data_IF_110140411808
#
_entry.id   IF_110140411808
#
_cell.length_a   1.000
_cell.length_b   1.000
_cell.length_c   1.000
_cell.angle_alpha   90.00
_cell.angle_beta   90.00
_cell.angle_gamma   90.00
#
_symmetry.space_group_name_H-M   'P 1'
#
loop_
_entity.id
_entity.type
_entity.pdbx_description
1 polymer ?
#
# COMPACT_ATOMS: atom_id res chain seq x y z
N UNK A 1 -5.54 -16.16 -22.73
CA UNK A 1 -4.48 -14.99 -22.33
C UNK A 1 -4.30 -15.67 -21.16
N UNK A 2 -2.97 -15.37 -20.84
CA UNK A 2 -2.58 -16.03 -19.49
C UNK A 2 -2.77 -15.42 -18.11
N UNK A 3 -2.74 -16.03 -16.87
CA UNK A 3 -3.39 -15.86 -15.78
C UNK A 3 -2.84 -16.32 -14.73
N UNK A 4 -2.85 -15.77 -13.10
CA UNK A 4 -3.02 -16.32 -12.14
C UNK A 4 -4.46 -16.76 -10.93
N UNK A 5 -4.35 -17.74 -11.17
CA UNK A 5 -5.65 -18.29 -10.71
C UNK A 5 -5.76 -19.10 -9.53
N UNK A 6 -6.27 -18.65 -8.21
CA UNK A 6 -6.72 -19.16 -7.26
C UNK A 6 -7.91 -19.77 -7.18
N UNK A 7 -7.56 -21.32 -7.71
CA UNK A 7 -9.01 -22.03 -8.10
C UNK A 7 -9.53 -22.72 -6.61
N UNK A 8 -8.86 -22.87 -5.83
CA UNK A 8 -9.34 -23.71 -4.12
C UNK A 8 -8.90 -22.90 -3.29
N UNK A 9 -9.85 -23.24 -1.92
CA UNK A 9 -9.71 -22.65 -0.41
C UNK A 9 -8.45 -23.61 -0.36
N UNK A 10 -7.20 -23.35 -0.44
CA UNK A 10 -5.61 -23.95 0.14
C UNK A 10 -4.48 -23.20 -0.43
N UNK A 11 -3.70 -23.78 0.14
CA UNK A 11 -2.35 -22.81 -0.64
C UNK A 11 -1.93 -22.92 -1.80
N UNK A 12 -1.33 -22.15 -2.58
CA UNK A 12 -0.98 -21.97 -4.33
C UNK A 12 -1.90 -21.71 -4.58
N UNK A 13 -1.83 -21.50 -6.14
CA UNK A 13 -2.43 -20.71 -7.38
C UNK A 13 -2.05 -21.47 -8.44
N UNK A 14 -2.64 -20.98 -9.50
CA UNK A 14 -2.46 -21.88 -11.13
C UNK A 14 -2.05 -20.61 -11.94
N UNK A 15 -0.86 -21.20 -12.73
CA UNK A 15 -1.03 -20.62 -14.03
C UNK A 15 -1.70 -21.11 -15.36
N UNK A 16 -2.66 -20.17 -15.63
CA UNK A 16 -3.61 -20.91 -16.65
C UNK A 16 -3.70 -19.90 -17.89
N UNK A 17 -4.30 -20.85 -19.16
CA UNK A 17 -5.23 -19.76 -19.61
C UNK A 17 -6.30 -19.91 -20.01
N UNK A 18 -6.82 -18.29 -19.59
CA UNK A 18 -8.75 -18.09 -19.34
C UNK A 18 -8.71 -17.21 -20.90
N UNK A 19 -10.36 -17.31 -20.85
CA UNK A 19 -10.82 -16.33 -21.65
C UNK A 19 -10.43 -14.96 -21.27
N UNK A 20 -10.53 -14.18 -22.60
CA UNK A 20 -10.44 -12.45 -22.50
C UNK A 20 -11.21 -12.12 -21.46
N UNK A 21 -11.45 -10.87 -20.73
CA UNK A 21 -12.32 -10.51 -19.85
C UNK A 21 -13.34 -9.91 -20.88
N UNK A 22 -14.82 -10.12 -20.51
CA UNK A 22 -15.69 -9.53 -20.74
C UNK A 22 -16.14 -8.12 -20.28
N UNK A 23 -16.55 -7.30 -20.32
CA UNK A 23 -16.42 -5.24 -19.64
C UNK A 23 -17.44 -4.87 -20.33
N UNK A 24 -18.13 -4.15 -19.16
CA UNK A 24 -19.39 -3.71 -19.09
C UNK A 24 -19.52 -2.39 -19.43
N UNK A 25 -20.57 -1.76 -20.09
CA UNK A 25 -20.60 0.20 -20.23
C UNK A 25 -19.82 1.15 -19.69
N UNK A 26 -19.35 0.70 -18.77
CA UNK A 26 -18.83 1.60 -17.61
C UNK A 26 -17.21 1.29 -17.37
N UNK A 27 -16.71 0.07 -17.71
CA UNK A 27 -15.63 -0.79 -17.64
C UNK A 27 -15.05 -0.43 -18.62
N UNK A 28 -13.62 -0.49 -18.66
CA UNK A 28 -12.23 -0.07 -19.84
C UNK A 28 -11.59 -1.89 -19.97
N UNK A 29 -11.38 -2.37 -21.07
CA UNK A 29 -10.53 -3.31 -20.84
C UNK A 29 -8.88 -2.70 -21.05
N UNK A 30 -8.00 -3.63 -20.43
CA UNK A 30 -6.73 -3.03 -19.85
C UNK A 30 -5.62 -3.75 -20.10
N UNK A 31 -4.59 -3.35 -20.93
CA UNK A 31 -3.57 -4.64 -21.23
C UNK A 31 -2.38 -4.29 -20.13
N UNK A 32 -1.72 -5.13 -19.22
CA UNK A 32 -1.01 -5.14 -18.06
C UNK A 32 0.22 -5.21 -18.74
N UNK A 33 1.26 -3.91 -17.60
CA UNK A 33 2.40 -3.51 -18.26
C UNK A 33 3.23 -3.95 -17.17
N UNK A 34 2.72 -3.81 -16.11
CA UNK A 34 3.34 -4.27 -14.94
C UNK A 34 2.37 -4.81 -13.87
N UNK A 35 3.21 -5.61 -12.75
CA UNK A 35 2.17 -5.75 -11.72
C UNK A 35 2.60 -6.40 -10.24
N UNK A 36 2.10 -5.77 -9.16
CA UNK A 36 3.25 -6.09 -7.81
C UNK A 36 2.45 -6.98 -6.61
N UNK A 37 2.95 -7.91 -6.47
CA UNK A 37 2.57 -8.54 -5.02
C UNK A 37 2.48 -8.00 -4.03
N UNK A 38 1.94 -7.77 -3.79
CA UNK A 38 0.76 -7.70 -2.26
C UNK A 38 1.23 -8.58 -1.08
N UNK A 39 0.89 -8.09 0.33
CA UNK A 39 0.81 -9.31 1.42
C UNK A 39 -0.76 -9.36 1.27
N UNK A 40 -1.83 -8.18 0.85
CA UNK A 40 -2.83 -9.38 0.49
C UNK A 40 -2.76 -10.78 -0.25
N UNK A 41 -2.17 -10.62 -1.38
CA UNK A 41 -2.40 -11.31 -2.36
C UNK A 41 -1.49 -12.57 -1.78
N UNK A 42 -0.24 -12.26 -0.72
CA UNK A 42 0.31 -13.69 0.11
C UNK A 42 -0.86 -13.99 1.31
N UNK A 43 -1.46 -13.75 1.01
CA UNK A 43 -2.50 -13.80 2.49
C UNK A 43 -3.88 -14.83 1.18
N UNK A 44 -4.17 -14.60 0.70
CA UNK A 44 -5.26 -15.33 -0.59
C UNK A 44 -4.10 -16.84 -0.95
N UNK A 45 -3.05 -16.53 -1.39
CA UNK A 45 -2.55 -17.55 -1.71
C UNK A 45 -2.04 -18.41 -1.14
N UNK A 46 -1.69 -18.59 0.37
CA UNK A 46 -1.70 -19.22 1.83
C UNK A 46 -3.15 -19.28 2.04
N UNK A 47 -4.25 -19.16 2.18
CA UNK A 47 -5.68 -19.64 2.61
C UNK A 47 -5.53 -19.23 3.71
N UNK A 48 -4.75 -17.85 4.06
CA UNK A 48 -4.92 -18.04 5.93
C UNK A 48 -6.38 -17.39 6.47
N UNK A 49 -6.45 -17.45 7.43
CA UNK A 49 -7.47 -17.19 8.17
C UNK A 49 -8.20 -15.98 7.73
N UNK A 50 -7.61 -14.74 7.71
CA UNK A 50 -7.90 -13.60 6.50
C UNK A 50 -9.04 -13.85 5.27
N UNK A 51 -7.87 -14.54 4.85
CA UNK A 51 -8.78 -14.95 3.17
C UNK A 51 -9.89 -15.53 3.53
N UNK A 52 -9.85 -16.77 4.59
CA UNK A 52 -11.44 -17.94 4.47
C UNK A 52 -12.29 -16.35 5.02
N UNK A 53 -12.20 -15.40 5.70
CA UNK A 53 -12.88 -14.59 5.93
C UNK A 53 -13.46 -13.52 5.18
N UNK A 54 -12.41 -12.90 4.22
CA UNK A 54 -13.07 -12.03 3.16
C UNK A 54 -13.74 -11.92 1.72
N UNK A 55 -14.62 -13.67 2.25
CA UNK A 55 -15.63 -13.71 1.46
C UNK A 55 -15.27 -13.76 -0.26
N UNK A 56 -14.23 -14.27 -0.62
CA UNK A 56 -13.19 -14.36 -2.09
C UNK A 56 -14.16 -15.71 -3.00
N UNK A 57 -14.74 -15.15 -3.66
CA UNK A 57 -15.12 -16.14 -4.50
C UNK A 57 -14.28 -16.82 -5.71
N UNK A 58 -14.24 -18.22 -5.86
CA UNK A 58 -13.49 -19.29 -6.53
C UNK A 58 -14.10 -19.87 -7.80
N UNK A 59 -13.41 -20.10 -8.14
CA UNK A 59 -12.15 -19.30 -9.02
C UNK A 59 -11.94 -17.67 -9.53
N UNK A 60 -10.78 -17.11 -8.87
CA UNK A 60 -10.84 -15.82 -9.45
C UNK A 60 -9.05 -15.35 -9.79
N UNK A 61 -8.90 -14.87 -10.58
CA UNK A 61 -7.76 -14.57 -11.09
C UNK A 61 -7.35 -13.01 -10.02
N UNK A 62 -5.80 -13.27 -9.19
CA UNK A 62 -5.45 -12.29 -8.27
C UNK A 62 -4.76 -11.18 -8.52
N UNK A 63 -4.26 -10.60 -7.68
CA UNK A 63 -3.43 -9.36 -8.15
C UNK A 63 -4.34 -8.12 -8.24
N UNK A 64 -3.85 -6.89 -7.65
CA UNK A 64 -4.60 -5.91 -7.44
C UNK A 64 -4.05 -4.48 -7.31
N UNK A 65 -2.62 -4.47 -7.74
CA UNK A 65 -1.99 -3.51 -7.91
C UNK A 65 -0.92 -3.73 -9.34
N UNK A 66 -1.19 -2.28 -10.13
CA UNK A 66 -0.56 -2.72 -11.31
C UNK A 66 -0.87 -1.26 -12.01
N UNK A 67 0.49 -1.41 -13.17
CA UNK A 67 0.06 -0.40 -14.53
C UNK A 67 -0.58 -0.70 -15.89
N UNK A 68 -0.95 -0.19 -16.25
CA UNK A 68 -1.60 -1.01 -17.84
C UNK A 68 -2.04 0.64 -18.80
N UNK A 69 -2.14 -0.37 -20.11
CA UNK A 69 -2.70 0.26 -20.89
C UNK A 69 -3.74 0.45 -21.59
N UNK A 70 -5.03 1.38 -21.92
CA UNK A 70 -6.32 0.92 -21.84
C UNK A 70 -6.59 0.60 -23.30
N UNK A 71 -7.09 -0.55 -23.86
CA UNK A 71 -7.23 -1.12 -25.03
C UNK A 71 -8.55 -1.10 -25.75
N UNK A 72 -9.50 -0.99 -24.43
CA UNK A 72 -11.01 -1.12 -25.24
C UNK A 72 -11.79 -0.28 -24.11
N UNK A 73 -12.85 0.26 -24.47
CA UNK A 73 -13.29 1.52 -23.38
C UNK A 73 -14.94 0.77 -23.65
N UNK A 74 -15.86 0.71 -23.15
CA UNK A 74 -17.12 0.52 -22.74
C UNK A 74 -18.21 2.29 -23.24
N UNK A 75 -19.18 1.34 -23.65
CA UNK A 75 -19.89 2.65 -24.36
C UNK A 75 -20.23 3.57 -23.88
N UNK A 76 -20.70 3.67 -22.33
CA UNK A 76 -20.35 4.78 -21.31
C UNK A 76 -19.40 5.48 -21.11
N UNK A 77 -18.31 4.72 -21.12
CA UNK A 77 -16.79 5.81 -20.26
C UNK A 77 -16.65 7.32 -21.21
N UNK A 78 -16.58 7.77 -20.38
CA UNK A 78 -16.62 9.52 -20.93
C UNK A 78 -14.95 10.46 -20.97
N UNK A 79 -14.08 9.52 -19.74
CA UNK A 79 -12.97 10.14 -19.42
C UNK A 79 -11.96 9.30 -19.81
N UNK A 80 -11.92 8.29 -20.37
CA UNK A 80 -10.42 7.56 -20.78
C UNK A 80 -11.09 7.20 -22.37
N UNK A 81 -9.74 7.14 -23.14
CA UNK A 81 -9.55 6.70 -24.39
C UNK A 81 -8.26 5.58 -24.32
N UNK A 82 -8.52 4.53 -25.58
CA UNK A 82 -7.87 3.49 -25.96
C UNK A 82 -5.97 4.63 -25.86
N UNK A 83 -5.16 3.62 -25.77
CA UNK A 83 -3.97 4.73 -25.31
C UNK A 83 -3.63 5.10 -24.18
N UNK A 84 -4.77 5.43 -23.00
CA UNK A 84 -4.09 5.82 -21.96
C UNK A 84 -3.74 5.00 -21.07
N UNK A 85 -2.46 5.18 -20.50
CA UNK A 85 -1.75 5.05 -19.24
C UNK A 85 -2.45 5.18 -18.33
N UNK A 86 -2.53 4.41 -17.16
CA UNK A 86 -3.30 3.93 -15.98
C UNK A 86 -2.83 3.23 -14.88
N UNK A 87 -2.76 3.61 -13.68
CA UNK A 87 -2.86 2.52 -12.52
C UNK A 87 -4.50 2.18 -11.72
N UNK A 88 -4.07 1.48 -11.56
CA UNK A 88 -5.41 0.90 -11.09
C UNK A 88 -5.89 0.96 -9.34
N UNK A 89 -6.55 1.98 -9.14
CA UNK A 89 -7.71 2.24 -7.76
C UNK A 89 -8.40 1.01 -7.31
N UNK A 90 -7.95 0.25 -6.52
CA UNK A 90 -8.79 -1.02 -6.00
C UNK A 90 -10.06 -1.01 -5.45
N UNK A 91 -10.07 -0.14 -5.00
CA UNK A 91 -11.61 0.41 -4.35
C UNK A 91 -12.72 0.84 -5.26
N UNK A 92 -13.75 -0.65 -5.29
CA UNK A 92 -14.71 -0.31 -6.68
C UNK A 92 -15.77 0.41 -5.45
N UNK A 93 -16.04 1.43 -5.16
CA UNK A 93 -17.57 2.02 -4.36
C UNK A 93 -18.55 1.72 -5.05
N UNK A 94 -19.68 1.50 -3.86
CA UNK A 94 -21.02 1.31 -4.71
C UNK A 94 -21.84 3.17 -5.10
N UNK A 95 -21.29 4.05 -4.81
CA UNK A 95 -21.49 5.20 -5.31
C UNK A 95 -22.95 5.63 -4.11
N UNK A 96 -23.81 4.88 -3.82
CA UNK A 96 -24.96 5.37 -3.07
C UNK A 96 -24.80 5.07 -1.78
N UNK A 97 -23.83 4.43 -0.58
CA UNK A 97 -24.45 4.49 0.85
C UNK A 97 -23.47 5.90 1.34
N UNK A 98 -24.05 5.90 2.72
CA UNK A 98 -23.71 6.55 3.38
C UNK A 98 -22.19 7.76 3.41
N UNK A 99 -21.28 6.58 3.28
CA UNK A 99 -19.99 7.05 3.31
C UNK A 99 -19.73 7.83 1.79
N UNK A 100 -20.24 7.06 0.60
CA UNK A 100 -19.93 7.52 -0.65
C UNK A 100 -20.66 8.87 -1.08
N UNK A 101 -21.68 9.12 -0.16
CA UNK A 101 -22.36 10.27 -0.74
C UNK A 101 -22.07 11.66 0.20
N UNK A 102 -20.82 11.30 1.08
CA UNK A 102 -19.95 11.97 1.97
C UNK A 102 -18.04 12.02 1.74
N UNK A 103 -18.40 11.58 0.24
CA UNK A 103 -16.94 11.82 -0.15
C UNK A 103 -16.01 10.42 0.42
N UNK A 104 -16.34 9.24 1.26
CA UNK A 104 -15.95 8.60 1.49
C UNK A 104 -15.79 7.57 1.10
N UNK A 105 -15.44 6.96 -0.07
CA UNK A 105 -15.56 6.29 -0.74
C UNK A 105 -14.81 5.01 -0.40
N UNK A 106 -13.79 5.10 -0.06
CA UNK A 106 -12.53 4.39 0.16
C UNK A 106 -13.17 3.53 1.52
N UNK A 107 -13.99 3.65 2.10
CA UNK A 107 -14.52 3.41 3.57
C UNK A 107 -16.10 2.91 3.06
N UNK A 108 -16.13 2.45 1.53
CA UNK A 108 -17.94 2.51 1.50
C UNK A 108 -18.40 0.89 1.87
N UNK A 109 -19.60 1.14 2.31
CA UNK A 109 -20.27 0.31 3.28
C UNK A 109 -20.42 -1.29 2.68
N UNK A 110 -20.13 -1.28 1.36
CA UNK A 110 -20.18 -2.17 0.02
C UNK A 110 -19.48 -2.29 -0.66
N UNK A 111 -18.14 -1.86 -0.56
CA UNK A 111 -16.66 -1.90 -1.20
C UNK A 111 -16.51 -3.69 -1.68
N UNK A 112 -16.71 -3.38 -2.89
CA UNK A 112 -15.78 -4.45 -3.42
C UNK A 112 -14.34 -3.78 -3.73
N UNK A 113 -13.67 -4.87 -3.72
CA UNK A 113 -11.75 -5.08 -3.94
C UNK A 113 -11.56 -5.45 -5.29
N UNK A 114 -10.81 -4.60 -6.05
CA UNK A 114 -9.92 -5.57 -7.56
C UNK A 114 -9.26 -6.01 -6.98
N UNK A 115 -9.46 -7.91 -7.60
CA UNK A 115 -8.17 -8.66 -6.93
C UNK A 115 -8.56 -9.31 -6.50
N UNK A 116 -9.72 -9.33 -5.30
CA UNK A 116 -9.78 -9.61 -4.13
C UNK A 116 -11.69 -10.41 -4.01
N UNK A 117 -12.35 -9.24 -4.78
CA UNK A 117 -13.72 -9.63 -4.46
C UNK A 117 -14.08 -10.19 -6.61
N UNK A 118 -13.14 -9.25 -7.20
CA UNK A 118 -13.31 -9.74 -8.45
C UNK A 118 -12.11 -10.28 -9.19
N UNK A 119 -12.07 -10.70 -10.10
CA UNK A 119 -10.58 -10.83 -11.14
C UNK A 119 -10.22 -9.77 -11.05
N UNK A 120 -8.79 -9.96 -11.11
CA UNK A 120 -7.24 -9.09 -10.55
C UNK A 120 -6.61 -9.22 -12.11
N UNK A 121 -4.91 -8.62 -11.64
CA UNK A 121 -4.44 -8.22 -12.59
C UNK A 121 -2.88 -8.89 -13.06
N UNK A 122 -2.96 -9.83 -12.08
CA UNK A 122 -2.29 -11.10 -12.18
C UNK A 122 -2.09 -11.81 -13.99
N UNK A 123 -2.25 -11.13 -15.07
CA UNK A 123 -2.67 -12.11 -16.16
C UNK A 123 -2.20 -10.28 -17.21
N UNK A 124 -2.28 -11.28 -18.73
CA UNK A 124 -1.32 -10.04 -19.84
C UNK A 124 -2.96 -9.03 -19.53
N UNK A 125 -4.19 -9.23 -19.47
CA UNK A 125 -5.27 -8.03 -19.89
C UNK A 125 -6.22 -8.07 -18.10
N UNK A 126 -6.96 -7.59 -18.28
CA UNK A 126 -7.96 -6.96 -17.14
C UNK A 126 -8.64 -6.35 -17.53
N UNK A 127 -10.23 -6.12 -16.86
CA UNK A 127 -10.74 -4.86 -16.37
C UNK A 127 -11.00 -4.37 -15.42
N UNK A 128 -11.45 -3.13 -15.68
CA UNK A 128 -11.77 -2.29 -13.99
C UNK A 128 -12.75 -1.16 -14.72
N UNK A 129 -13.65 -0.84 -13.51
CA UNK A 129 -14.48 0.38 -13.80
C UNK A 129 -13.60 1.84 -14.23
N UNK A 130 -14.31 2.02 -15.07
CA UNK A 130 -13.20 3.79 -15.82
C UNK A 130 -13.07 4.62 -14.47
N UNK A 131 -13.87 4.54 -12.86
CA UNK A 131 -13.37 5.26 -12.01
C UNK A 131 -12.37 4.92 -11.10
N UNK A 132 -11.92 3.65 -11.76
CA UNK A 132 -10.85 2.82 -11.15
C UNK A 132 -9.40 3.29 -11.26
N UNK A 133 -9.85 3.20 -13.01
CA UNK A 133 -8.62 3.91 -13.73
C UNK A 133 -7.88 4.97 -13.34
N UNK A 134 -6.89 5.05 -13.49
CA UNK A 134 -6.85 6.40 -12.66
C UNK A 134 -5.09 6.70 -13.93
N UNK A 135 -5.50 7.92 -14.72
CA UNK A 135 -4.11 8.48 -15.62
C UNK A 135 -3.16 8.59 -14.84
N UNK A 136 -2.37 7.91 -15.31
CA UNK A 136 -0.66 8.74 -14.98
C UNK A 136 0.51 9.18 -16.25
N UNK A 137 1.05 9.93 -15.76
CA UNK A 137 2.21 10.49 -16.87
C UNK A 137 2.91 9.11 -17.74
N UNK A 138 3.23 9.39 -18.92
CA UNK A 138 3.74 8.13 -19.77
C UNK A 138 5.42 8.41 -19.64
N UNK A 139 5.94 8.98 -18.66
CA UNK A 139 7.44 9.37 -18.26
C UNK A 139 7.57 8.47 -17.01
N UNK A 140 6.46 7.62 -15.99
CA UNK A 140 6.34 7.12 -15.40
C UNK A 140 7.03 5.52 -15.91
N UNK A 141 7.74 5.04 -15.21
CA UNK A 141 7.75 3.68 -15.40
C UNK A 141 6.96 2.73 -15.12
N UNK A 142 6.51 1.85 -15.93
CA UNK A 142 5.60 0.48 -15.05
C UNK A 142 5.83 -0.05 -14.53
N UNK A 143 6.62 -0.24 -14.02
CA UNK A 143 7.35 -1.18 -12.29
C UNK A 143 6.82 -0.14 -11.36
N UNK A 144 6.93 1.23 -11.78
CA UNK A 144 6.73 2.60 -10.14
C UNK A 144 5.41 2.60 -10.51
N UNK A 145 4.70 2.59 -11.73
CA UNK A 145 3.30 2.70 -11.85
C UNK A 145 2.44 1.29 -11.17
N UNK A 146 3.01 -0.05 -11.03
CA UNK A 146 1.97 -0.96 -10.27
C UNK A 146 2.41 -0.78 -8.82
N UNK A 147 2.93 0.12 -8.57
CA UNK A 147 3.21 0.54 -6.76
C UNK A 147 2.54 1.84 -6.11
N UNK A 148 1.87 2.29 -7.38
CA UNK A 148 1.34 3.54 -7.21
C UNK A 148 0.01 3.27 -5.98
N UNK A 149 -0.39 2.19 -6.23
CA UNK A 149 -1.75 2.01 -5.40
C UNK A 149 -1.68 1.50 -4.01
N UNK A 150 -0.40 1.21 -3.14
CA UNK A 150 -0.07 1.20 -2.03
C UNK A 150 1.13 2.20 -1.64
N UNK A 151 1.74 2.98 -2.46
CA UNK A 151 2.33 4.22 -2.21
C UNK A 151 1.28 5.56 -1.69
N UNK A 152 -0.21 5.50 -2.50
CA UNK A 152 -1.71 6.45 -2.02
C UNK A 152 -1.48 6.51 -0.85
N UNK A 153 -1.49 4.91 0.41
CA UNK A 153 -1.29 4.82 2.07
C UNK A 153 -0.97 5.67 2.54
N UNK A 154 0.26 5.03 2.01
CA UNK A 154 2.01 5.96 2.53
C UNK A 154 1.61 7.69 2.55
N UNK A 155 1.18 8.47 1.39
CA UNK A 155 1.24 9.38 1.28
C UNK A 155 -0.55 10.27 2.34
N UNK A 156 -1.44 9.21 2.15
CA UNK A 156 -1.99 9.47 3.02
C UNK A 156 -2.15 9.61 4.14
N UNK A 157 -0.84 8.91 4.76
CA UNK A 157 -0.67 8.84 6.26
C UNK A 157 0.07 10.14 6.88
N UNK A 158 1.32 10.69 5.64
CA UNK A 158 1.69 12.18 5.98
C UNK A 158 0.91 13.16 5.48
N UNK A 159 -0.40 13.07 5.40
CA UNK A 159 -1.21 14.24 5.32
C UNK A 159 -1.90 14.31 6.80
N UNK A 160 -2.42 12.85 7.04
CA UNK A 160 -3.21 12.86 8.14
C UNK A 160 -2.53 13.12 9.62
N UNK A 161 -0.78 13.17 9.55
CA UNK A 161 -0.38 13.62 10.21
C UNK A 161 0.21 14.93 10.23
N UNK A 162 -0.10 15.62 8.93
CA UNK A 162 0.60 16.67 8.85
C UNK A 162 2.07 16.88 8.72
N UNK A 163 2.95 16.02 8.08
CA UNK A 163 4.50 15.60 8.03
C UNK A 163 4.88 16.77 8.09
N UNK A 164 4.93 17.74 7.24
CA UNK A 164 5.82 19.06 7.42
C UNK A 164 6.53 19.46 8.27
N UNK A 165 7.94 19.66 8.49
CA UNK A 165 8.20 20.28 9.58
C UNK A 165 8.49 19.11 10.90
N UNK A 166 7.91 18.47 10.68
CA UNK A 166 7.67 16.88 12.16
C UNK A 166 8.85 15.98 12.03
N UNK A 167 9.09 15.59 13.36
CA UNK A 167 9.71 14.62 13.61
C UNK A 167 8.84 13.34 13.92
N UNK A 168 9.11 12.76 12.91
CA UNK A 168 7.99 11.60 12.21
C UNK A 168 8.96 10.15 12.45
N UNK A 169 8.67 9.22 13.31
CA UNK A 169 8.86 7.28 13.34
C UNK A 169 8.00 6.84 12.41
N UNK A 170 8.71 5.63 11.38
CA UNK A 170 8.11 4.93 10.60
C UNK A 170 8.42 4.01 11.24
N UNK A 171 7.39 2.94 12.08
CA UNK A 171 7.55 1.30 12.34
C UNK A 171 6.92 0.65 11.71
N UNK A 172 7.93 0.09 11.64
CA UNK A 172 8.19 -0.94 10.20
C UNK A 172 8.33 -1.01 8.71
N UNK A 173 9.83 -1.28 7.82
CA UNK A 173 9.97 -0.67 6.74
C UNK A 173 9.75 -1.63 6.00
N UNK A 174 8.95 -2.65 6.19
CA UNK A 174 8.09 -2.96 5.17
C UNK A 174 7.86 -2.14 3.41
N UNK A 175 7.19 -2.65 2.73
CA UNK A 175 7.31 -1.74 1.19
C UNK A 175 6.36 -0.60 1.66
N UNK A 176 5.00 -0.64 2.55
CA UNK A 176 4.66 0.33 2.87
C UNK A 176 5.50 1.27 3.81
N UNK A 177 5.75 1.06 4.83
CA UNK A 177 7.09 1.89 5.56
C UNK A 177 7.80 2.48 4.66
N UNK A 178 8.78 1.57 3.76
CA UNK A 178 9.81 2.35 3.07
C UNK A 178 8.94 3.38 2.23
N UNK A 179 8.01 3.44 1.38
CA UNK A 179 6.97 4.38 1.03
C UNK A 179 6.25 5.60 1.90
N UNK A 180 6.49 5.29 3.13
CA UNK A 180 5.97 6.36 3.54
C UNK A 180 7.23 7.35 4.30
N UNK A 181 8.73 6.52 4.70
CA UNK A 181 9.54 7.12 4.92
C UNK A 181 9.89 8.22 3.61
N UNK A 182 9.66 7.86 2.42
CA UNK A 182 10.34 8.34 1.03
C UNK A 182 8.78 9.44 0.89
N UNK A 183 7.50 9.68 1.14
CA UNK A 183 6.54 10.14 1.20
C UNK A 183 6.89 11.26 2.49
N UNK A 184 7.37 11.23 3.85
CA UNK A 184 7.64 12.24 5.01
C UNK A 184 8.62 13.00 4.22
N UNK A 185 9.65 12.41 3.42
CA UNK A 185 10.48 13.21 3.05
C UNK A 185 10.11 14.22 1.88
N UNK A 186 9.46 13.74 0.92
CA UNK A 186 8.59 14.46 -0.22
C UNK A 186 7.65 15.55 0.86
N UNK A 187 7.34 15.28 1.85
CA UNK A 187 6.31 16.61 2.76
C UNK A 187 7.29 17.09 3.34
N UNK A 188 8.30 17.28 3.23
CA UNK A 188 9.04 17.90 4.28
C UNK A 188 9.50 18.27 5.63
N UNK A 189 9.22 16.69 6.38
CA UNK A 189 9.49 16.41 7.64
C UNK A 189 10.99 16.64 8.02
N UNK A 190 11.24 17.45 9.32
CA UNK A 190 12.40 17.47 9.40
C UNK A 190 13.30 16.41 10.05
N UNK A 191 12.68 15.67 10.79
CA UNK A 191 13.60 14.08 11.15
C UNK A 191 12.66 13.13 10.97
N UNK A 192 12.92 11.59 10.07
CA UNK A 192 12.55 10.89 10.02
C UNK A 192 13.49 9.30 10.40
N UNK A 193 12.37 9.24 11.56
CA UNK A 193 13.48 8.17 12.39
C UNK A 193 12.76 6.85 11.93
N UNK A 194 13.48 5.84 10.61
CA UNK A 194 13.03 4.54 10.83
C UNK A 194 13.47 3.39 11.33
N UNK A 195 12.56 2.64 12.18
CA UNK A 195 12.59 1.36 12.85
C UNK A 195 11.62 0.39 12.49
N UNK A 196 13.13 -0.67 12.12
CA UNK A 196 12.78 -2.13 11.45
C UNK A 196 13.77 -3.08 12.46
N UNK A 197 13.91 -4.59 12.42
CA UNK A 197 14.17 -5.26 12.72
C UNK A 197 15.46 -5.96 11.63
N UNK A 198 15.21 -5.59 10.34
CA UNK A 198 15.95 -5.82 9.17
C UNK A 198 16.84 -4.94 8.84
N UNK A 199 18.00 -5.13 8.94
CA UNK A 199 19.33 -4.17 8.22
C UNK A 199 19.21 -3.44 6.52
N UNK A 200 18.66 -4.80 5.66
CA UNK A 200 18.74 -4.46 4.80
C UNK A 200 17.28 -2.89 4.45
N UNK A 201 16.27 -3.74 4.87
CA UNK A 201 15.01 -2.55 4.93
C UNK A 201 15.11 -1.54 5.30
N UNK A 202 16.16 -1.14 6.50
CA UNK A 202 17.03 -0.11 6.68
C UNK A 202 17.93 1.21 6.02
N UNK A 203 19.02 0.17 5.45
CA UNK A 203 19.57 0.97 4.49
C UNK A 203 18.61 1.14 3.34
N UNK A 204 17.78 0.96 2.67
CA UNK A 204 16.71 1.65 1.96
C UNK A 204 16.31 2.41 2.31
N UNK A 205 15.49 2.15 3.65
CA UNK A 205 15.05 3.60 4.41
C UNK A 205 16.07 4.80 3.84
N UNK A 206 17.17 4.44 4.34
CA UNK A 206 18.49 5.59 4.84
C UNK A 206 18.38 6.03 3.25
N UNK A 207 18.32 5.61 2.11
CA UNK A 207 18.75 6.25 0.52
C UNK A 207 17.52 6.78 0.74
N UNK A 208 15.96 6.46 0.67
CA UNK A 208 14.69 6.59 0.56
C UNK A 208 14.60 7.97 1.18
N UNK A 209 15.71 8.95 2.49
CA UNK A 209 15.59 9.64 3.40
C UNK A 209 15.47 9.65 5.05
N UNK A 210 15.49 8.42 5.34
CA UNK A 210 15.39 8.42 6.76
C UNK A 210 16.70 9.50 7.39
N UNK A 211 16.55 10.54 7.79
CA UNK A 211 17.38 10.93 8.87
C UNK A 211 17.71 10.15 10.13
N UNK A 212 17.67 9.03 10.33
CA UNK A 212 17.89 8.12 11.22
C UNK A 212 17.38 6.82 11.24
N UNK A 213 18.11 5.85 11.22
CA UNK A 213 17.75 4.00 10.93
C UNK A 213 17.84 3.23 12.44
N UNK A 214 17.31 2.60 12.98
CA UNK A 214 17.19 2.14 14.12
C UNK A 214 16.65 0.57 14.21
N UNK A 215 17.80 -0.32 14.52
CA UNK A 215 17.41 -1.97 14.60
C UNK A 215 16.76 -1.99 15.87
N UNK A 216 15.47 -2.61 15.94
CA UNK A 216 14.61 -2.52 17.06
C UNK A 216 15.02 -4.11 18.00
N UNK A 217 15.90 -4.52 16.77
CA UNK A 217 16.15 -6.03 17.32
C UNK A 217 17.44 -5.58 18.25
N UNK A 218 18.12 -4.59 18.17
CA UNK A 218 19.28 -4.52 19.05
C UNK A 218 19.28 -3.54 19.78
N UNK A 219 18.25 -2.69 20.14
CA UNK A 219 18.56 -1.64 20.54
C UNK A 219 16.90 -1.08 21.35
N UNK A 220 16.40 -0.69 22.02
CA UNK A 220 15.68 0.16 22.56
C UNK A 220 14.73 1.29 21.71
N UNK A 221 14.38 1.40 20.39
CA UNK A 221 13.71 2.08 19.82
C UNK A 221 13.60 3.34 20.13
N UNK A 222 12.16 3.31 21.23
CA UNK A 222 11.53 4.25 21.99
C UNK A 222 12.58 5.31 22.47
N UNK A 223 13.96 4.49 23.42
CA UNK A 223 14.42 5.59 24.06
C UNK A 223 15.75 5.93 23.08
N UNK A 224 16.22 5.89 22.39
CA UNK A 224 17.19 6.19 21.11
C UNK A 224 16.43 7.61 20.58
N UNK A 225 15.43 6.60 19.99
CA UNK A 225 14.20 8.04 19.60
C UNK A 225 14.13 9.35 20.30
N UNK A 226 14.03 9.32 21.89
CA UNK A 226 13.98 10.11 22.67
C UNK A 226 15.31 10.96 23.17
N UNK A 227 16.46 10.22 23.54
CA UNK A 227 18.23 11.06 22.77
C UNK A 227 18.38 11.51 22.06
N UNK A 228 17.37 11.14 20.62
CA UNK A 228 18.19 11.99 19.14
C UNK A 228 16.86 13.05 19.17
N UNK A 229 15.68 13.24 19.87
CA UNK A 229 15.18 14.16 20.47
C UNK A 229 15.00 15.17 21.45
N UNK A 230 16.14 15.33 22.33
CA UNK A 230 16.54 15.71 23.53
C UNK A 230 15.19 15.56 24.80
N UNK A 231 15.12 14.44 24.75
CA UNK A 231 14.10 13.97 25.51
C UNK A 231 12.58 13.94 25.43
N UNK A 232 12.34 15.07 24.49
CA UNK A 232 10.89 15.15 23.67
C UNK A 232 10.10 14.18 23.66
N UNK A 233 10.61 13.38 22.17
CA UNK A 233 10.43 12.11 21.42
C UNK A 233 9.39 12.76 19.99
N UNK A 234 9.18 12.20 19.14
CA UNK A 234 8.63 12.52 18.15
C UNK A 234 7.50 13.28 18.08
N UNK A 235 6.47 13.64 17.27
CA UNK A 235 6.00 14.98 16.58
C UNK A 235 4.45 13.74 16.15
N UNK A 236 4.61 12.94 15.25
CA UNK A 236 4.28 11.84 15.14
C UNK A 236 4.79 10.33 14.70
N UNK A 237 3.93 9.39 14.99
CA UNK A 237 4.61 8.33 13.85
C UNK A 237 3.15 7.50 13.25
N UNK A 238 4.20 6.71 12.30
CA UNK A 238 3.32 5.73 11.09
C UNK A 238 3.94 4.56 11.52
N UNK A 239 2.31 3.49 11.76
CA UNK A 239 2.73 1.98 12.05
C UNK A 239 2.59 1.39 10.58
N UNK A 240 3.43 0.89 10.03
CA UNK A 240 3.66 0.18 8.72
C UNK A 240 3.97 -1.21 9.28
N UNK A 241 4.10 -1.87 10.70
CA UNK A 241 4.54 -2.98 11.07
C UNK A 241 3.45 -4.18 10.80
N UNK A 242 2.05 -3.78 11.92
CA UNK A 242 1.02 -4.68 12.51
C UNK A 242 1.52 -5.05 13.87
N UNK A 243 2.61 -4.86 14.10
CA UNK A 243 3.50 -5.73 15.47
C UNK A 243 2.74 -5.16 16.52
N UNK A 244 2.26 -5.18 17.60
CA UNK A 244 1.88 -4.96 18.83
C UNK A 244 2.81 -4.22 19.68
N UNK A 245 4.35 -5.19 19.92
CA UNK A 245 5.24 -4.31 20.82
C UNK A 245 5.67 -3.73 19.88
N UNK A 246 5.47 -2.64 18.46
CA UNK A 246 6.57 -2.23 18.02
C UNK A 246 5.50 -0.98 17.96
N UNK A 247 4.01 -1.13 17.65
CA UNK A 247 3.35 -0.05 18.05
C UNK A 247 3.12 0.83 19.26
N UNK A 248 3.18 -0.47 20.53
CA UNK A 248 3.71 0.25 21.88
C UNK A 248 5.03 1.04 21.90
N UNK A 249 6.10 0.48 21.47
CA UNK A 249 7.56 1.19 20.78
C UNK A 249 7.13 2.95 20.69
N UNK A 250 6.34 2.44 19.72
CA UNK A 250 5.49 3.92 18.60
C UNK A 250 5.15 4.92 19.68
N UNK A 251 4.12 4.56 20.31
CA UNK A 251 3.42 5.39 21.96
C UNK A 251 4.18 6.01 23.07
N UNK A 252 5.72 5.04 23.19
CA UNK A 252 6.28 5.34 24.35
C UNK A 252 7.43 6.41 23.26
N UNK A 253 7.97 6.45 22.27
CA UNK A 253 8.91 7.14 21.64
C UNK A 253 7.81 8.75 21.33
N UNK A 254 6.40 9.08 21.76
CA UNK A 254 6.01 9.81 20.97
C UNK A 254 5.44 10.84 22.00
N UNK A 255 5.49 12.55 21.67
CA UNK A 255 5.64 13.57 23.01
C UNK A 255 4.02 13.40 23.08
N UNK A 256 3.85 14.51 24.36
CA UNK A 256 2.79 14.75 24.05
C UNK A 256 2.09 15.78 22.93
N UNK A 257 0.55 15.52 23.09
CA UNK A 257 -0.18 16.29 21.71
C UNK A 257 0.40 15.58 20.10
N UNK A 258 1.13 14.51 20.59
CA UNK A 258 1.23 13.67 19.41
C UNK A 258 0.43 12.96 18.25
N UNK A 259 0.48 12.72 17.37
CA UNK A 259 -0.25 12.08 16.09
C UNK A 259 0.17 10.83 16.19
N UNK A 260 -0.66 9.60 15.64
CA UNK A 260 -0.42 8.42 15.42
C UNK A 260 -1.35 8.26 14.07
N UNK A 261 -0.95 7.38 13.09
CA UNK A 261 -1.09 6.67 12.38
C UNK A 261 -1.28 5.21 11.56
N UNK A 262 -2.65 4.69 12.02
CA UNK A 262 -1.96 3.22 11.91
C UNK A 262 -2.24 2.73 10.61
N UNK A 263 -1.65 2.17 10.23
CA UNK A 263 -1.78 1.07 8.82
C UNK A 263 -1.60 -0.24 9.06
N UNK A 264 -0.83 -0.79 9.90
CA UNK A 264 -0.40 -2.11 9.58
C UNK A 264 -1.91 -3.10 10.62
N UNK A 265 -1.84 -4.40 9.94
CA UNK A 265 -2.87 -4.60 10.66
C UNK A 265 -2.10 -5.65 11.79
N UNK A 266 -2.62 -5.38 12.57
CA UNK A 266 -2.12 -6.18 13.83
C UNK A 266 -2.84 -7.78 13.49
N UNK A 267 -2.15 -9.00 14.16
CA UNK A 267 -2.51 -10.20 14.17
C UNK A 267 -3.01 -10.64 15.29
N UNK A 268 -2.93 -10.08 16.11
CA UNK A 268 -3.60 -10.07 17.66
C UNK A 268 -4.22 -8.62 17.91
N UNK A 269 -4.78 -8.77 19.27
CA UNK A 269 -5.56 -7.48 20.00
C UNK A 269 -4.25 -6.94 20.68
N UNK A 270 -4.17 -5.42 20.59
CA UNK A 270 -3.23 -4.45 21.16
C UNK A 270 -3.36 -4.31 22.39
N UNK A 271 -2.92 -4.14 23.74
CA UNK A 271 -3.17 -3.95 25.14
C UNK A 271 -2.50 -2.81 24.92
N UNK A 272 -3.11 -2.03 25.70
CA UNK A 272 -2.45 -0.35 25.62
C UNK A 272 -3.33 -0.08 26.84
N UNK A 273 -2.40 0.72 27.87
CA UNK A 273 -2.74 1.98 28.54
C UNK A 273 -3.53 2.95 27.92
N UNK A 274 -4.92 3.33 27.94
CA UNK A 274 -5.18 4.39 27.49
C UNK A 274 -5.06 6.14 28.41
N UNK A 275 -4.69 5.60 29.63
CA UNK A 275 -4.46 6.37 30.51
C UNK A 275 -3.60 7.03 30.10
N UNK A 276 -1.94 6.48 30.31
CA UNK A 276 -1.16 7.06 30.45
C UNK A 276 -0.52 7.35 28.88
N UNK A 277 -0.82 6.74 27.80
CA UNK A 277 -0.95 6.53 26.33
C UNK A 277 -1.51 7.56 25.66
N UNK A 278 -2.66 7.16 25.75
CA UNK A 278 -3.76 8.57 25.23
C UNK A 278 -4.59 9.42 25.59
N UNK A 279 -4.88 9.29 27.09
CA UNK A 279 -5.49 10.63 27.81
C UNK A 279 -4.63 11.60 28.11
N UNK A 280 -3.40 10.97 28.72
CA UNK A 280 -2.78 12.18 29.56
C UNK A 280 -1.18 12.68 28.48
N UNK A 281 -1.43 12.11 27.44
CA UNK A 281 -0.48 12.76 25.78
C UNK A 281 -1.29 13.57 24.75
N UNK A 282 -2.61 13.38 25.35
CA UNK A 282 -3.74 14.25 24.50
C UNK A 282 -3.80 13.63 22.64
N UNK A 283 -3.43 12.08 22.61
CA UNK A 283 -2.69 11.92 21.44
C UNK A 283 -3.91 11.57 20.45
N UNK A 284 -3.32 11.87 19.58
CA UNK A 284 -4.72 11.97 17.83
C UNK A 284 -4.15 10.29 17.65
N UNK A 285 -5.19 9.23 17.59
CA UNK A 285 -4.97 7.96 16.70
C UNK A 285 -5.90 8.19 15.33
N UNK A 286 -5.13 7.94 14.15
CA UNK A 286 -5.58 7.62 12.62
C UNK A 286 -6.02 6.29 12.39
N UNK A 287 -6.42 5.60 12.34
CA UNK A 287 -6.74 4.68 11.41
C UNK A 287 -6.59 4.86 10.28
N UNK A 288 -5.55 4.40 9.28
CA UNK A 288 -5.70 4.24 7.97
C UNK A 288 -6.16 3.36 7.07
N UNK A 289 -7.06 3.45 6.32
CA UNK A 289 -7.95 2.55 4.95
C UNK A 289 -7.85 2.80 3.83
N UNK A 290 -6.46 2.60 3.15
CA UNK A 290 -5.74 2.40 1.46
C UNK A 290 -6.10 4.24 1.77
N UNK A 291 -6.33 4.78 0.43
CA UNK A 291 -6.34 5.96 0.33
C UNK A 291 -7.70 6.98 -0.06
N UNK A 292 -7.48 7.80 0.08
CA UNK A 292 -8.61 8.78 -0.45
C UNK A 292 -9.22 9.03 -1.53
N UNK A 293 -9.75 8.41 -2.02
CA UNK A 293 -10.59 8.55 -3.71
C UNK A 293 -10.82 9.64 -3.71
N UNK A 294 -10.53 11.09 -4.94
CA UNK A 294 -9.42 11.10 -5.80
C UNK A 294 -8.42 11.43 -5.47
N UNK A 295 -9.04 12.27 -3.97
CA UNK A 295 -7.79 13.36 -3.48
C UNK A 295 -6.36 13.18 -3.14
N UNK A 296 -6.17 12.26 -2.56
CA UNK A 296 -5.02 10.95 -2.58
C UNK A 296 -4.20 11.17 -3.93
N UNK A 297 -4.60 10.71 -5.41
CA UNK A 297 -3.86 10.33 -5.79
C UNK A 297 -3.78 11.31 -6.65
N UNK A 298 -4.29 12.79 -6.58
CA UNK A 298 -4.09 14.06 -6.88
C UNK A 298 -2.74 14.79 -6.76
N UNK A 299 -2.78 14.27 -5.04
CA UNK A 299 -1.14 14.68 -4.41
C UNK A 299 -0.16 13.81 -5.23
N UNK A 300 -0.72 12.87 -4.89
CA UNK A 300 0.37 11.60 -5.68
C UNK A 300 0.99 11.98 -6.58
N UNK A 301 0.22 12.18 -7.78
CA UNK A 301 0.39 12.79 -8.94
C UNK A 301 1.43 13.88 -9.15
N UNK A 302 0.64 14.79 -8.31
CA UNK A 302 1.55 16.33 -7.90
C UNK A 302 2.96 15.96 -8.22
N UNK A 303 3.01 15.17 -6.88
CA UNK A 303 4.56 14.63 -6.04
C UNK A 303 5.35 13.93 -7.46
N UNK A 304 5.03 12.91 -7.86
CA UNK A 304 5.53 12.46 -8.89
C UNK A 304 5.79 13.10 -9.97
N UNK A 305 5.36 13.59 -10.63
CA UNK A 305 5.73 14.85 -11.68
C UNK A 305 6.57 15.69 -11.23
N UNK A 306 6.67 15.74 -10.19
CA UNK A 306 8.14 17.28 -8.97
C UNK A 306 8.63 16.16 -9.25
N UNK A 307 9.16 14.81 -9.19
CA UNK A 307 10.50 14.03 -8.91
C UNK A 307 10.62 14.32 -7.59
N UNK A 308 9.51 14.20 -6.68
CA UNK A 308 9.85 14.54 -5.24
C UNK A 308 9.73 13.43 -4.57
N UNK A 309 8.80 12.28 -5.23
CA UNK A 309 8.96 10.36 -4.67
C UNK A 309 9.98 9.81 -5.66
N UNK A 310 10.88 8.74 -4.76
CA UNK A 310 11.72 8.19 -5.55
C UNK A 310 11.25 6.60 -5.13
N UNK A 311 10.71 6.10 -6.07
CA UNK A 311 9.76 4.44 -5.44
C UNK A 311 11.21 2.94 -6.37
N UNK A 312 11.43 3.44 -7.24
CA UNK A 312 13.07 2.88 -7.65
C UNK A 312 13.65 1.83 -6.49
N UNK A 313 13.84 2.17 -5.18
CA UNK A 313 14.91 1.71 -4.36
C UNK A 313 13.93 0.54 -4.18
N UNK A 314 12.42 0.58 -3.90
CA UNK A 314 11.71 0.02 -3.04
C UNK A 314 11.09 -1.46 -3.75
N UNK A 315 11.24 -1.22 -5.46
CA UNK A 315 11.54 -2.86 -6.44
C UNK A 315 12.89 -3.20 -6.24
N UNK A 316 12.43 -4.18 -5.44
CA UNK A 316 13.90 -5.61 -5.41
C UNK A 316 13.98 -6.41 -6.39
N UNK A 317 12.54 -7.01 -6.88
CA UNK A 317 12.71 -8.15 -7.85
C UNK A 317 11.51 -7.18 -9.00
N UNK A 318 12.02 -7.96 -9.96
CA UNK A 318 11.32 -7.69 -10.92
C UNK A 318 11.42 -8.91 -12.38
N UNK A 319 10.25 -9.81 -12.51
CA UNK A 319 10.28 -11.64 -12.57
C UNK A 319 9.07 -11.95 -13.42
N UNK A 320 9.43 -12.46 -14.39
CA UNK A 320 8.38 -13.05 -15.44
C UNK A 320 6.76 -13.44 -14.67
N UNK A 321 5.70 -12.86 -15.65
CA UNK A 321 4.55 -13.77 -14.73
C UNK A 321 4.20 -15.31 -14.19
N UNK A 322 5.06 -15.91 -15.13
CA UNK A 322 5.15 -17.17 -15.23
C UNK A 322 6.11 -17.86 -13.88
N UNK A 323 7.00 -16.68 -13.69
CA UNK A 323 7.61 -17.07 -11.90
C UNK A 323 6.97 -16.89 -10.78
N UNK A 324 5.86 -16.51 -10.86
CA UNK A 324 5.46 -15.57 -9.94
C UNK A 324 5.31 -16.84 -8.21
N UNK A 325 5.46 -18.39 -8.45
CA UNK A 325 5.49 -18.33 -7.11
C UNK A 325 7.24 -18.11 -6.65
N UNK A 326 7.99 -17.85 -7.45
CA UNK A 326 9.43 -16.86 -6.54
C UNK A 326 8.90 -16.01 -6.27
N UNK A 327 7.89 -14.81 -6.75
CA UNK A 327 7.59 -13.84 -6.63
C UNK A 327 6.82 -13.64 -5.11
N UNK A 328 6.32 -15.06 -4.43
CA UNK A 328 6.02 -15.26 -3.52
C UNK A 328 6.55 -16.15 -2.11
N UNK A 329 7.63 -16.92 -2.67
CA UNK A 329 8.51 -17.14 -1.56
C UNK A 329 9.50 -15.95 -1.24
N UNK A 330 9.91 -14.99 -2.00
CA UNK A 330 10.75 -13.61 -1.93
C UNK A 330 10.08 -12.76 -0.47
N UNK A 331 8.80 -12.46 -0.89
CA UNK A 331 7.90 -11.65 -0.06
C UNK A 331 7.36 -13.13 1.05
N UNK A 332 7.42 -13.96 1.15
CA UNK A 332 7.08 -14.99 2.60
C UNK A 332 8.16 -15.32 3.27
N UNK A 333 9.66 -14.93 2.68
CA UNK A 333 10.66 -15.07 3.50
C UNK A 333 11.36 -13.87 3.63
N UNK A 334 10.77 -12.38 3.93
CA UNK A 334 10.90 -11.27 3.68
C UNK A 334 12.13 -10.61 3.45
N UNK A 335 12.54 -11.17 2.10
CA UNK A 335 14.04 -10.91 1.23
C UNK A 335 13.93 -9.81 0.37
N UNK A 336 12.91 -9.05 0.26
CA UNK A 336 12.59 -7.77 -0.23
C UNK A 336 12.18 -6.48 0.44
N UNK A 337 12.28 -5.63 -0.56
CA UNK A 337 11.00 -4.52 -1.02
C UNK A 337 9.61 -5.24 -1.82
N UNK A 338 9.18 -4.43 -2.97
CA UNK A 338 8.21 -4.92 -3.60
C UNK A 338 8.74 -5.42 -4.89
N UNK A 339 8.23 -7.22 -5.53
CA UNK A 339 8.20 -7.94 -6.37
C UNK A 339 7.04 -7.25 -7.33
N UNK A 340 7.77 -7.06 -8.22
CA UNK A 340 7.02 -7.07 -9.88
C UNK A 340 6.89 -8.21 -10.86
N UNK A 341 5.92 -8.64 -11.12
CA UNK A 341 5.60 -9.80 -12.56
C UNK A 341 5.21 -8.99 -13.30
N UNK A 342 5.90 -9.52 -14.37
CA UNK A 342 5.45 -8.95 -15.69
C UNK A 342 5.02 -9.84 -16.62
N UNK A 343 3.81 -9.47 -17.11
CA UNK A 343 2.97 -10.50 -18.15
C UNK A 343 3.86 -10.42 -19.23
#
# INVERSE_FOLDING_TARGET
MKAIVKDNPSKGASLKEVPMPVYGPEEVLIKIKATAICGTDLHIYNWNTWAQNAKIELPTVLGHECSAVVVEVGSAVKNLNVGDYVACETHIPCGQCYQCKNGMQHICANLVIYGVHTNGCFSEYSKIPEKCAVKIPESINPNVGAILEPLGTAVRSCVEIQATGKNIAVIGCGPIGLMAVNAAKAFGAANIFAVDINDLRLNIAKELGATHTINSAEVDAAKQIRELTDGIGVDAFIDASGNTSAILGGFQSMRKGGTVALIGLPSKPLEIDLGSQVVFKEAKIIGIHGRIMYGTWTIMSNLLDKGLLNMEPIITHVIKLEEFEKGFEILEKGLGGKVILVP
#
